data_IF_020682434417
#
_entry.id   IF_020682434417
#
_cell.length_a   1.000
_cell.length_b   1.000
_cell.length_c   1.000
_cell.angle_alpha   90.00
_cell.angle_beta   90.00
_cell.angle_gamma   90.00
#
_symmetry.space_group_name_H-M   'P 1'
#
loop_
_entity.id
_entity.type
_entity.pdbx_description
1 polymer ?
#
# COMPACT_ATOMS: atom_id res chain seq x y z
N UNK A 1 -1.38 12.42 2.33
CA UNK A 1 -1.44 12.41 3.45
C UNK A 1 -1.12 10.99 4.00
N UNK A 2 0.00 11.00 4.68
CA UNK A 2 0.07 9.38 5.16
C UNK A 2 -0.67 8.31 5.47
N UNK A 3 -1.30 8.74 6.37
CA UNK A 3 -2.35 8.33 7.29
C UNK A 3 -3.42 7.73 6.13
N UNK A 4 -3.69 8.11 5.29
CA UNK A 4 -4.91 8.07 4.54
C UNK A 4 -4.49 6.89 3.57
N UNK A 5 -3.19 7.43 3.11
CA UNK A 5 -2.25 6.57 1.76
C UNK A 5 -2.16 4.92 2.89
N UNK A 6 -1.49 5.30 4.06
CA UNK A 6 -1.32 3.43 4.83
C UNK A 6 -2.63 2.88 5.16
N UNK A 7 -4.03 3.66 5.22
CA UNK A 7 -5.31 2.59 5.61
C UNK A 7 -5.94 2.46 4.12
N UNK A 8 -5.24 2.75 3.22
CA UNK A 8 -5.48 1.96 1.47
C UNK A 8 -4.41 0.94 1.51
N UNK A 9 -3.18 1.23 1.73
CA UNK A 9 -1.97 -0.01 1.75
C UNK A 9 -2.39 -1.03 2.50
N UNK A 10 -3.18 -0.82 3.90
CA UNK A 10 -3.61 -1.63 4.87
C UNK A 10 -4.30 -2.58 3.98
N UNK A 11 -5.66 -1.99 3.53
CA UNK A 11 -6.74 -3.26 2.76
C UNK A 11 -6.04 -3.93 1.73
N UNK A 12 -5.52 -3.01 0.70
CA UNK A 12 -4.83 -3.61 -0.62
C UNK A 12 -4.15 -5.18 -0.35
N UNK A 13 -2.98 -4.86 0.37
CA UNK A 13 -1.84 -5.83 0.73
C UNK A 13 -1.85 -6.43 2.72
N UNK A 14 -3.43 -6.36 3.24
CA UNK A 14 -4.22 -7.05 4.01
C UNK A 14 -3.01 -6.91 5.52
N UNK A 15 -2.26 -6.13 5.46
CA UNK A 15 -1.71 -5.36 6.84
C UNK A 15 -2.65 -5.61 8.05
N UNK A 16 -1.74 -6.12 8.94
CA UNK A 16 -2.59 -6.25 10.63
C UNK A 16 -3.00 -4.84 10.97
N UNK A 17 -3.85 -5.15 12.10
CA UNK A 17 -3.67 -3.68 12.91
C UNK A 17 -2.47 -3.49 13.93
N UNK A 18 -1.65 -4.44 14.32
CA UNK A 18 -0.75 -4.69 14.93
C UNK A 18 0.51 -3.58 13.83
N UNK A 19 0.66 -4.34 12.49
CA UNK A 19 1.71 -4.06 11.86
C UNK A 19 1.42 -2.89 11.68
N UNK A 20 0.69 -2.47 10.69
CA UNK A 20 0.24 -1.00 9.88
C UNK A 20 1.00 0.09 10.65
N UNK A 21 0.83 0.32 12.17
CA UNK A 21 2.34 1.03 12.35
C UNK A 21 3.16 1.37 12.17
N UNK A 22 3.96 0.84 12.05
CA UNK A 22 5.35 -0.03 11.64
C UNK A 22 5.60 0.31 10.04
N UNK A 23 4.39 0.61 9.23
CA UNK A 23 4.73 0.43 7.86
C UNK A 23 4.78 1.94 7.33
N UNK A 24 5.96 1.83 6.88
CA UNK A 24 6.73 3.42 6.53
C UNK A 24 6.10 3.24 4.89
N UNK A 25 5.93 4.85 4.39
CA UNK A 25 5.66 5.42 3.52
C UNK A 25 6.60 6.21 2.45
N UNK A 26 7.37 5.86 2.15
CA UNK A 26 8.44 6.65 1.58
C UNK A 26 7.64 7.86 0.98
N UNK A 27 8.79 9.40 1.23
CA UNK A 27 8.08 10.87 0.46
C UNK A 27 8.55 10.54 -0.64
N UNK A 28 7.98 11.30 -1.75
CA UNK A 28 8.10 11.24 -3.15
C UNK A 28 8.25 9.99 -3.72
N UNK A 29 8.14 8.74 -3.47
CA UNK A 29 8.33 7.84 -3.81
C UNK A 29 7.01 6.68 -4.64
N UNK A 30 6.98 6.96 -6.07
CA UNK A 30 5.55 6.17 -5.91
C UNK A 30 5.49 4.84 -5.65
N UNK A 31 4.40 4.39 -5.90
CA UNK A 31 3.97 2.99 -5.12
C UNK A 31 3.25 2.44 -6.53
N UNK A 32 3.10 1.34 -6.89
CA UNK A 32 2.11 1.43 -8.09
C UNK A 32 1.91 -0.04 -7.64
N UNK A 33 0.31 -0.29 -8.10
CA UNK A 33 -0.64 -1.17 -7.63
C UNK A 33 -1.29 -1.72 -9.26
N UNK A 34 -1.40 -2.73 -9.66
CA UNK A 34 -1.62 -3.78 -10.65
C UNK A 34 -2.59 -4.40 -10.06
N UNK A 35 -3.95 -4.16 -10.27
CA UNK A 35 -5.01 -4.93 -9.37
C UNK A 35 -6.27 -5.48 -10.77
N UNK A 36 -6.35 -6.87 -10.55
CA UNK A 36 -7.12 -7.75 -11.02
C UNK A 36 -8.97 -7.09 -11.59
N UNK A 37 -9.16 -7.81 -12.01
CA UNK A 37 -11.12 -7.35 -12.24
C UNK A 37 -12.06 -7.24 -10.82
N UNK A 38 -11.16 -7.86 -9.65
CA UNK A 38 -11.86 -7.67 -8.32
C UNK A 38 -11.24 -6.77 -7.48
N UNK A 39 -9.88 -6.19 -8.00
CA UNK A 39 -9.50 -4.73 -7.43
C UNK A 39 -8.43 -5.54 -6.07
N UNK A 40 -8.00 -6.68 -6.54
CA UNK A 40 -6.70 -7.27 -5.82
C UNK A 40 -5.57 -6.90 -6.28
N UNK A 41 -4.99 -6.43 -5.50
CA UNK A 41 -3.30 -6.73 -6.21
C UNK A 41 -2.31 -7.79 -6.67
N UNK A 42 -2.29 -7.86 -8.14
CA UNK A 42 -1.54 -9.22 -8.77
C UNK A 42 0.09 -8.47 -8.70
N UNK A 43 0.41 -7.10 -8.21
CA UNK A 43 1.69 -6.73 -8.30
C UNK A 43 1.68 -5.43 -7.84
N UNK A 44 3.02 -5.45 -7.06
CA UNK A 44 3.37 -4.17 -6.36
C UNK A 44 4.80 -4.17 -6.57
N UNK A 45 4.73 -2.51 -6.60
CA UNK A 45 6.29 -2.42 -6.72
C UNK A 45 6.30 -0.67 -6.67
N UNK A 46 7.50 0.14 -5.98
CA UNK A 46 8.10 1.28 -6.20
C UNK A 46 8.95 1.90 -6.90
N UNK A 47 8.72 2.90 -7.48
CA UNK A 47 9.24 3.42 -9.22
C UNK A 47 10.27 4.27 -8.55
N UNK A 48 11.57 3.86 -9.14
CA UNK A 48 12.52 4.81 -8.64
C UNK A 48 12.95 6.02 -9.56
#
# INVERSE_FOLDING_TARGET
>A
HGNSLRALIKYLEGISDEDIPSFEIATGRPRVYELDGELKPVNVFDLD
#
